data_IF_168634502208
#
_entry.id   IF_168634502208
#
_cell.length_a   1.000
_cell.length_b   1.000
_cell.length_c   1.000
_cell.angle_alpha   90.00
_cell.angle_beta   90.00
_cell.angle_gamma   90.00
#
_symmetry.space_group_name_H-M   'P 1'
#
loop_
_entity.id
_entity.type
_entity.pdbx_description
1 polymer ?
#
# COMPACT_ATOMS: atom_id res chain seq x y z
N UNK A 1 -12.97 -5.40 1.23
CA UNK A 1 -12.52 -6.06 -0.18
C UNK A 1 -11.52 -4.72 -0.75
N UNK A 2 -10.34 -4.83 -2.07
CA UNK A 2 -9.81 -4.06 -2.02
C UNK A 2 -11.17 -2.62 -3.14
N UNK A 3 -10.24 -1.41 -3.03
CA UNK A 3 -11.09 -0.54 -4.15
C UNK A 3 -11.10 -1.29 -5.41
N UNK A 4 -12.02 -0.71 -5.78
CA UNK A 4 -12.07 -1.37 -7.65
C UNK A 4 -11.07 -0.60 -8.34
N UNK A 5 -10.83 0.58 -8.23
CA UNK A 5 -9.64 1.46 -8.58
C UNK A 5 -8.48 1.20 -8.76
N UNK A 6 -8.37 0.25 -7.65
CA UNK A 6 -7.12 -0.13 -7.16
C UNK A 6 -6.52 -1.15 -8.05
N UNK A 7 -7.67 -2.02 -8.22
CA UNK A 7 -8.04 -3.35 -9.21
C UNK A 7 -7.58 -2.79 -10.66
N UNK A 8 -8.11 -1.86 -11.52
CA UNK A 8 -8.57 -1.17 -12.74
C UNK A 8 -7.06 -0.72 -12.61
N UNK A 9 -6.21 0.13 -12.21
CA UNK A 9 -4.69 0.78 -12.47
C UNK A 9 -3.65 -0.51 -12.36
N UNK A 10 -3.92 -1.50 -11.16
CA UNK A 10 -3.13 -2.67 -11.23
C UNK A 10 -3.03 -3.70 -12.38
N UNK A 11 -4.33 -3.66 -13.15
CA UNK A 11 -4.44 -5.09 -14.08
C UNK A 11 -4.60 -4.01 -14.99
N UNK A 12 -4.65 -2.94 -15.31
CA UNK A 12 -5.44 -2.50 -16.86
C UNK A 12 -3.81 -1.34 -17.14
N UNK A 13 -3.07 -0.89 -15.89
CA UNK A 13 -2.33 0.05 -16.50
C UNK A 13 -0.54 0.04 -16.06
N UNK A 14 -0.33 -1.29 -16.12
CA UNK A 14 0.96 -1.81 -15.65
C UNK A 14 2.19 -1.09 -16.24
N UNK A 15 1.69 0.02 -17.25
CA UNK A 15 2.62 1.10 -17.77
C UNK A 15 3.23 2.15 -16.78
N UNK A 16 1.73 2.17 -15.55
CA UNK A 16 1.48 3.53 -14.39
C UNK A 16 2.43 2.05 -13.25
N UNK A 17 1.88 1.67 -12.68
CA UNK A 17 1.82 0.81 -11.42
C UNK A 17 3.04 -0.71 -12.07
N UNK A 18 3.90 -0.91 -12.29
CA UNK A 18 5.24 -1.99 -12.17
C UNK A 18 5.63 -2.20 -10.94
N UNK A 19 5.49 -3.70 -9.98
CA UNK A 19 6.17 -4.32 -9.37
C UNK A 19 7.99 -3.87 -8.47
N UNK A 20 7.88 -3.43 -10.40
CA UNK A 20 9.44 -3.37 -9.87
C UNK A 20 10.31 -2.11 -10.99
N UNK A 21 10.85 -1.61 -10.18
CA UNK A 21 11.90 -0.35 -10.29
C UNK A 21 12.73 -0.95 -11.65
N UNK A 22 13.17 -0.01 -12.70
CA UNK A 22 14.14 0.14 -14.03
C UNK A 22 15.54 -0.78 -14.15
N UNK A 23 15.95 -0.78 -12.76
CA UNK A 23 17.06 -1.81 -12.11
C UNK A 23 16.61 -3.12 -11.93
N UNK A 24 15.65 -4.00 -11.71
CA UNK A 24 14.62 -5.10 -11.24
C UNK A 24 14.32 -5.38 -9.79
N UNK A 25 15.04 -4.10 -9.48
CA UNK A 25 14.09 -3.92 -7.29
C UNK A 25 12.57 -3.68 -7.74
N UNK A 26 12.20 -4.63 -6.35
CA UNK A 26 10.61 -4.71 -6.16
C UNK A 26 10.81 -3.09 -5.41
N UNK A 27 9.34 -2.26 -6.02
CA UNK A 27 9.43 -1.14 -5.55
C UNK A 27 8.42 -1.28 -4.36
N UNK A 28 8.56 -0.33 -3.40
CA UNK A 28 8.21 -0.13 -2.02
C UNK A 28 6.80 0.66 -1.79
N UNK A 29 5.60 0.24 -1.71
CA UNK A 29 4.37 1.06 -1.51
C UNK A 29 3.97 0.47 0.12
N UNK A 30 3.61 2.20 0.32
CA UNK A 30 3.01 2.82 1.64
C UNK A 30 1.12 2.72 1.32
N UNK A 31 0.66 2.21 2.20
CA UNK A 31 -0.39 2.04 2.43
C UNK A 31 -0.55 3.42 3.48
N UNK A 32 -0.65 4.28 3.93
CA UNK A 32 -1.51 5.12 4.87
C UNK A 32 -2.43 4.78 4.95
N UNK A 33 -2.99 4.87 6.71
CA UNK A 33 -4.01 4.51 6.94
C UNK A 33 -4.91 3.24 6.81
N UNK A 34 -3.98 1.87 7.23
CA UNK A 34 -4.25 1.33 5.60
C UNK A 34 -5.75 0.28 6.74
N UNK A 35 -6.24 0.64 7.65
CA UNK A 35 -7.42 0.10 8.14
C UNK A 35 -7.29 -1.82 8.21
N UNK A 36 -8.04 -2.62 7.25
CA UNK A 36 -8.17 -4.20 7.52
C UNK A 36 -7.03 -4.52 6.61
N UNK A 37 -6.43 -3.79 6.13
CA UNK A 37 -5.14 -3.70 5.07
C UNK A 37 -5.64 -4.77 3.83
N UNK A 38 -7.08 -4.17 2.98
CA UNK A 38 -7.35 -4.87 1.91
C UNK A 38 -6.39 -4.72 0.37
N UNK A 39 -6.43 -2.90 0.80
CA UNK A 39 -4.84 -2.76 0.10
C UNK A 39 -3.94 -3.11 -0.32
N UNK A 40 -3.35 -3.34 1.19
CA UNK A 40 -2.30 -3.97 1.36
C UNK A 40 -1.54 -4.87 0.61
N UNK A 41 -2.70 -6.00 0.91
CA UNK A 41 -2.69 -7.56 0.37
C UNK A 41 -3.25 -7.41 -1.10
N UNK A 42 -3.73 -6.67 -1.67
CA UNK A 42 -3.77 -6.42 -3.23
C UNK A 42 -2.57 -6.07 -3.74
N UNK A 43 -1.83 -5.14 -3.01
CA UNK A 43 -0.31 -4.39 -3.90
C UNK A 43 0.19 -6.01 -3.17
N UNK A 44 0.81 -6.51 -2.66
CA UNK A 44 1.85 -7.65 -2.05
C UNK A 44 1.07 -8.57 -2.93
N UNK A 45 0.12 -8.58 -3.56
CA UNK A 45 -0.46 -10.37 -4.63
C UNK A 45 0.13 -9.91 -5.53
N UNK A 46 0.32 -8.21 -6.30
CA UNK A 46 0.56 -7.75 -7.79
C UNK A 46 2.67 -7.56 -7.70
N UNK A 47 3.14 -8.15 -6.39
CA UNK A 47 4.21 -8.03 -6.21
C UNK A 47 5.06 -7.00 -5.98
N UNK A 48 4.21 -6.05 -4.55
CA UNK A 48 4.76 -5.11 -4.10
C UNK A 48 5.40 -5.18 -2.52
N UNK A 49 6.65 -4.60 -2.24
CA UNK A 49 7.11 -4.77 -0.60
C UNK A 49 5.97 -4.06 -0.24
N UNK A 50 5.08 -3.88 0.46
CA UNK A 50 4.00 -3.14 1.06
C UNK A 50 4.15 -2.76 2.82
N UNK A 51 4.18 -1.56 3.12
CA UNK A 51 4.01 -1.31 4.45
C UNK A 51 2.70 -1.08 4.54
N UNK A 52 2.27 -1.13 5.57
CA UNK A 52 0.98 -0.95 6.07
C UNK A 52 1.00 0.41 7.20
N UNK A 53 0.03 1.49 7.68
CA UNK A 53 0.36 2.26 8.39
C UNK A 53 -1.09 2.87 9.23
N UNK A 54 -1.17 1.99 10.38
CA UNK A 54 -2.46 1.94 10.63
C UNK A 54 -2.44 3.31 12.58
N UNK A 55 -3.27 3.97 13.04
CA UNK A 55 -2.90 4.63 14.17
C UNK A 55 -3.05 3.63 15.03
N UNK A 56 -4.29 2.50 15.23
CA UNK A 56 -5.10 1.97 15.77
C UNK A 56 -3.89 0.67 16.08
N UNK A 57 -3.95 0.01 17.25
CA UNK A 57 -2.93 -1.45 17.99
C UNK A 57 -4.26 -2.56 17.14
N UNK A 58 -4.92 -1.68 17.39
CA UNK A 58 -6.58 -3.53 17.48
C UNK A 58 -6.49 -3.36 15.56
N UNK A 59 -6.37 -1.97 15.14
CA UNK A 59 -6.91 -2.12 13.63
C UNK A 59 -5.43 -2.62 13.01
N UNK A 60 -4.05 -2.37 13.39
CA UNK A 60 -2.94 -3.20 12.85
C UNK A 60 -3.13 -4.34 13.41
N UNK A 61 -3.68 -5.28 14.12
CA UNK A 61 -4.06 -6.20 14.77
C UNK A 61 -4.56 -6.99 13.59
N UNK A 62 -5.80 -6.77 13.11
CA UNK A 62 -6.79 -7.12 12.30
C UNK A 62 -6.20 -7.26 10.93
N UNK A 63 -5.30 -6.15 10.40
CA UNK A 63 -4.62 -6.02 9.70
C UNK A 63 -3.53 -7.06 9.31
N UNK A 64 -2.45 -7.55 10.77
CA UNK A 64 -1.45 -8.37 10.19
C UNK A 64 -2.00 -10.20 9.98
N UNK A 65 -3.33 -9.77 10.51
CA UNK A 65 -4.46 -11.39 10.44
C UNK A 65 -4.75 -11.55 9.14
N UNK A 66 -5.42 -10.52 8.78
CA UNK A 66 -6.36 -10.47 7.58
C UNK A 66 -5.23 -11.35 6.31
N UNK A 67 -4.13 -10.11 6.12
CA UNK A 67 -2.98 -10.43 5.43
C UNK A 67 -2.11 -11.49 5.22
N UNK A 68 -2.20 -11.62 6.66
CA UNK A 68 -1.60 -13.60 6.47
C UNK A 68 -2.26 -14.71 5.95
N UNK A 69 -3.72 -14.24 6.35
CA UNK A 69 -4.72 -15.23 5.95
C UNK A 69 -5.17 -14.85 4.17
N UNK A 70 -4.92 -14.20 3.92
CA UNK A 70 -5.14 -13.80 2.26
C UNK A 70 -3.69 -14.46 2.04
N UNK A 71 -2.75 -13.86 2.11
CA UNK A 71 -1.35 -14.64 1.72
C UNK A 71 -1.41 -16.34 1.80
N UNK A 72 -1.73 -16.83 2.38
CA UNK A 72 -2.04 -18.12 2.41
C UNK A 72 -3.04 -19.12 1.59
N UNK A 73 -4.44 -18.31 1.01
CA UNK A 73 -4.99 -18.32 0.18
C UNK A 73 -5.67 -17.40 -0.49
N UNK A 74 -5.46 -16.79 -1.19
CA UNK A 74 -5.41 -15.23 -2.18
C UNK A 74 -6.86 -16.17 -2.34
N UNK A 75 -7.92 -14.91 -2.46
CA UNK A 75 -9.06 -15.32 -3.03
C UNK A 75 -9.42 -14.39 -4.56
N UNK A 76 -10.53 -14.93 -5.02
CA UNK A 76 -10.48 -14.21 -6.58
C UNK A 76 -11.01 -12.73 -6.17
N UNK A 77 -11.81 -11.91 -5.22
CA UNK A 77 -10.98 -10.47 -5.25
C UNK A 77 -10.11 -9.71 -4.96
N UNK A 78 -8.94 -10.60 -4.93
CA UNK A 78 -7.63 -10.13 -4.33
C UNK A 78 -7.31 -9.94 -6.16
N UNK A 79 -7.80 -10.27 -6.97
CA UNK A 79 -7.86 -10.71 -8.20
C UNK A 79 -8.92 -9.65 -9.64
N UNK A 80 -8.77 -8.91 -10.39
CA UNK A 80 -9.89 -8.27 -11.04
C UNK A 80 -9.93 -9.33 -12.15
N UNK A 81 -10.80 -9.38 -13.17
CA UNK A 81 -11.00 -10.44 -14.07
C UNK A 81 -9.95 -10.78 -15.00
N UNK A 82 -8.65 -10.24 -15.34
CA UNK A 82 -7.57 -10.34 -16.12
C UNK A 82 -6.90 -11.64 -15.57
N UNK A 83 -7.30 -12.17 -14.53
CA UNK A 83 -6.57 -13.28 -13.48
C UNK A 83 -5.82 -14.35 -14.53
N UNK A 84 -5.25 -13.95 -15.38
CA UNK A 84 -3.62 -14.64 -14.98
C UNK A 84 -2.89 -14.63 -13.67
N UNK A 85 -2.61 -14.72 -13.11
CA UNK A 85 -1.81 -15.12 -12.20
C UNK A 85 -0.62 -14.19 -12.62
N UNK A 86 -0.01 -12.67 -12.80
CA UNK A 86 0.77 -12.08 -13.58
C UNK A 86 2.25 -12.71 -13.69
N UNK A 87 2.42 -14.48 -13.34
CA UNK A 87 3.65 -14.77 -13.15
C UNK A 87 5.09 -14.05 -12.05
N UNK A 88 4.26 -12.99 -11.37
CA UNK A 88 4.87 -12.22 -10.47
C UNK A 88 4.55 -12.76 -8.97
N UNK A 89 5.91 -12.99 -8.32
CA UNK A 89 6.00 -13.64 -7.32
C UNK A 89 5.38 -12.40 -6.05
N UNK A 90 4.53 -12.52 -5.55
CA UNK A 90 4.15 -12.07 -4.28
C UNK A 90 4.95 -11.26 -3.54
N UNK A 91 5.10 -9.94 -3.07
CA UNK A 91 5.86 -9.22 -2.04
C UNK A 91 5.85 -9.18 -1.14
N UNK A 92 6.24 -9.10 0.02
CA UNK A 92 5.96 -8.79 1.86
C UNK A 92 5.42 -7.79 1.79
N UNK A 93 4.88 -7.75 3.08
CA UNK A 93 4.00 -7.17 3.77
C UNK A 93 4.33 -6.87 5.10
N UNK A 94 4.65 -5.88 5.74
CA UNK A 94 4.87 -5.09 7.72
C UNK A 94 4.10 -4.06 7.69
N UNK A 95 2.99 -4.63 8.58
CA UNK A 95 1.98 -3.99 8.79
C UNK A 95 2.71 -3.10 10.30
N UNK A 96 2.83 -2.07 10.30
CA UNK A 96 3.30 -1.39 10.92
C UNK A 96 2.05 -0.28 12.39
N UNK A 97 2.17 -0.29 13.17
CA UNK A 97 1.40 0.51 14.42
C UNK A 97 1.99 1.94 14.65
N UNK A 98 1.13 2.75 14.02
CA UNK A 98 2.04 3.86 14.12
C UNK A 98 1.19 5.11 13.35
N UNK A 99 1.05 6.58 14.33
CA UNK A 99 0.84 7.92 13.68
C UNK A 99 1.34 8.38 12.69
N UNK A 100 0.95 8.56 11.54
CA UNK A 100 1.33 9.43 10.08
C UNK A 100 1.65 10.32 10.04
N UNK A 101 1.57 11.19 11.30
CA UNK A 101 2.18 12.83 11.32
C UNK A 101 3.22 12.38 12.10
N UNK A 102 3.82 11.34 12.92
CA UNK A 102 5.05 11.29 13.52
C UNK A 102 5.82 10.31 12.68
N UNK A 103 7.53 10.73 13.16
CA UNK A 103 8.35 10.62 12.24
C UNK A 103 9.17 8.81 12.61
N UNK A 104 8.84 8.51 13.75
CA UNK A 104 9.12 7.83 14.72
C UNK A 104 8.90 6.35 14.07
N UNK A 105 7.84 6.00 13.19
CA UNK A 105 7.67 4.77 12.70
C UNK A 105 8.24 4.25 11.75
N UNK A 106 8.74 5.33 10.82
CA UNK A 106 10.44 4.97 9.68
C UNK A 106 11.49 5.25 10.06
N UNK A 107 12.58 4.62 9.85
CA UNK A 107 13.67 4.22 9.65
C UNK A 107 13.93 4.84 8.28
N UNK A 108 13.72 6.29 7.89
CA UNK A 108 14.39 6.89 6.56
C UNK A 108 14.29 6.27 5.10
N UNK A 109 13.50 5.20 5.07
CA UNK A 109 12.99 4.35 3.99
C UNK A 109 12.18 5.35 3.53
N UNK A 110 12.03 5.45 1.72
CA UNK A 110 11.20 6.17 0.88
C UNK A 110 10.44 5.29 0.08
N UNK A 111 9.60 5.61 -0.47
CA UNK A 111 8.48 4.45 -0.61
C UNK A 111 8.82 5.12 -2.28
N UNK A 112 8.13 3.78 -3.37
CA UNK A 112 8.09 4.42 -4.76
C UNK A 112 6.77 4.32 -5.40
N UNK A 113 5.80 3.99 -4.60
CA UNK A 113 4.09 4.04 -4.33
C UNK A 113 3.65 4.72 -3.30
N UNK A 114 2.80 5.38 -2.80
CA UNK A 114 2.17 5.97 -1.71
C UNK A 114 0.44 5.58 -2.11
N UNK A 115 -0.46 4.42 -1.94
CA UNK A 115 -1.36 4.80 -2.32
C UNK A 115 -2.22 5.20 -1.19
N UNK A 116 -3.31 6.43 -1.46
CA UNK A 116 -4.21 7.07 -0.20
C UNK A 116 -5.58 7.03 -1.29
N UNK A 117 -6.53 5.90 -0.79
CA UNK A 117 -7.62 5.56 -1.14
C UNK A 117 -8.84 6.77 -0.44
N UNK A 118 -8.11 6.79 1.28
CA UNK A 118 -9.65 7.46 2.02
C UNK A 118 -9.05 8.09 3.25
N UNK A 119 -7.59 8.02 3.04
CA UNK A 119 -6.73 8.73 4.38
C UNK A 119 -7.08 10.82 4.52
N UNK A 120 -6.72 11.14 2.67
CA UNK A 120 -7.01 12.56 2.89
C UNK A 120 -8.27 12.87 3.28
N UNK A 121 -9.25 12.07 3.07
CA UNK A 121 -10.35 12.71 3.07
C UNK A 121 -10.69 12.42 4.64
N UNK A 122 -10.74 11.38 5.13
CA UNK A 122 -10.33 10.73 6.56
C UNK A 122 -10.09 11.76 7.73
N UNK A 123 -8.69 12.58 7.31
CA UNK A 123 -8.56 13.80 8.28
C UNK A 123 -8.97 15.09 8.19
N UNK A 124 -8.37 15.83 8.90
CA UNK A 124 -9.26 17.09 9.49
C UNK A 124 -9.00 17.88 8.57
N UNK A 125 -9.66 18.88 7.82
CA UNK A 125 -8.92 19.90 7.16
C UNK A 125 -7.73 20.45 7.36
N UNK A 126 -7.61 21.10 8.36
CA UNK A 126 -6.49 21.58 8.75
C UNK A 126 -5.32 20.97 9.44
N UNK A 127 -5.23 19.46 8.93
CA UNK A 127 -4.05 18.50 8.93
C UNK A 127 -3.57 19.16 7.20
N UNK A 128 -4.54 19.16 6.20
CA UNK A 128 -3.97 18.34 4.87
C UNK A 128 -2.30 18.99 4.38
N UNK A 129 -2.60 20.50 5.19
CA UNK A 129 -1.03 20.73 4.63
C UNK A 129 0.44 19.91 5.60
N UNK A 130 -0.05 19.93 6.48
CA UNK A 130 0.94 18.64 7.10
C UNK A 130 0.66 17.20 6.72
N UNK A 131 -0.19 16.60 6.02
CA UNK A 131 -0.13 15.47 5.36
C UNK A 131 0.69 15.44 3.89
N UNK A 132 0.28 16.90 2.86
CA UNK A 132 0.97 17.03 2.12
C UNK A 132 2.07 16.72 1.64
N UNK A 133 2.57 17.55 3.27
CA UNK A 133 4.53 17.83 3.60
C UNK A 133 4.88 16.10 3.93
N UNK A 134 4.34 15.56 4.91
CA UNK A 134 4.69 13.88 5.44
C UNK A 134 4.40 13.19 3.65
N UNK A 135 3.40 13.47 3.06
CA UNK A 135 3.64 12.22 1.72
C UNK A 135 4.92 12.88 0.71
N UNK A 136 5.42 14.28 0.48
CA UNK A 136 6.81 14.62 -0.03
C UNK A 136 7.66 14.04 0.17
N UNK A 137 7.67 13.91 1.97
CA UNK A 137 8.84 13.34 2.67
C UNK A 137 9.19 11.72 2.62
N UNK A 138 7.81 11.01 2.15
CA UNK A 138 7.95 10.15 2.39
C UNK A 138 8.08 9.23 1.15
N UNK A 139 7.88 9.96 0.18
CA UNK A 139 7.78 10.08 -1.44
C UNK A 139 9.32 9.70 -1.98
N UNK A 140 9.48 8.54 -2.75
CA UNK A 140 11.21 8.85 -3.55
C UNK A 140 10.72 9.79 -4.19
N UNK A 141 12.32 10.40 -5.01
CA UNK A 141 12.12 11.36 -5.92
C UNK A 141 11.21 11.22 -7.54
N UNK A 142 11.46 9.86 -7.33
CA UNK A 142 10.40 9.06 -8.85
C UNK A 142 9.25 8.32 -8.31
N UNK A 143 8.67 8.45 -7.30
CA UNK A 143 7.75 8.06 -6.58
C UNK A 143 6.51 8.49 -7.20
N UNK A 144 5.73 7.66 -7.22
CA UNK A 144 4.04 8.31 -7.20
C UNK A 144 3.16 7.99 -5.98
N UNK A 145 2.21 9.64 -5.97
CA UNK A 145 1.33 9.18 -4.96
C UNK A 145 0.00 8.78 -5.85
N UNK A 146 -0.78 7.54 -5.57
CA UNK A 146 -1.90 7.47 -6.45
C UNK A 146 -3.00 7.59 -4.68
#
# INVERSE_FOLDING_TARGET
>A
MPSPALIDILEGRQDLLNPFTADGRRKRALVPGCGKGYDVVMLELHGFDVFGLEVSETGAEVAREYARSEFQSPKEYNFGSSSSSSGVEAGQVAIIQGDFFKKEWKNRVRFDLIYDCMFLCAIHPTMRRQWAGRMADLLAPTGHLV
#
